data_IF_395529492155
#
_entry.id   IF_395529492155
#
_cell.length_a   1.000
_cell.length_b   1.000
_cell.length_c   1.000
_cell.angle_alpha   90.00
_cell.angle_beta   90.00
_cell.angle_gamma   90.00
#
_symmetry.space_group_name_H-M   'P 1'
#
loop_
_entity.id
_entity.type
_entity.pdbx_description
1 polymer ?
#
# COMPACT_ATOMS: atom_id res chain seq x y z
N UNK A 1 -38.52 4.31 63.91
CA UNK A 1 -38.89 4.41 62.50
C UNK A 1 -38.17 5.06 62.06
N UNK A 2 -37.01 4.63 61.45
CA UNK A 2 -36.35 4.93 60.39
C UNK A 2 -36.32 5.87 58.73
N UNK A 3 -36.74 6.54 58.59
CA UNK A 3 -36.88 6.77 57.13
C UNK A 3 -35.92 6.77 56.17
N UNK A 4 -35.64 5.28 55.87
CA UNK A 4 -34.86 5.67 54.42
C UNK A 4 -34.81 6.77 53.31
N UNK A 5 -33.54 7.42 52.97
CA UNK A 5 -33.73 8.20 52.34
C UNK A 5 -33.69 7.77 50.90
N UNK A 6 -34.20 8.48 49.39
CA UNK A 6 -34.77 7.97 48.69
C UNK A 6 -32.81 8.49 48.03
N UNK A 7 -32.65 7.08 47.15
CA UNK A 7 -31.01 6.96 46.62
C UNK A 7 -31.49 7.46 45.01
N UNK A 8 -30.46 8.80 45.17
CA UNK A 8 -30.74 9.52 43.85
C UNK A 8 -30.08 8.96 42.52
N UNK A 9 -30.83 8.42 41.67
CA UNK A 9 -30.63 7.25 40.48
C UNK A 9 -28.79 8.12 40.13
N UNK A 10 -27.81 7.79 39.58
CA UNK A 10 -26.72 7.85 38.80
C UNK A 10 -27.11 8.50 37.60
N UNK A 11 -26.61 9.47 37.10
CA UNK A 11 -26.77 9.56 36.08
C UNK A 11 -25.97 8.80 34.48
N UNK A 12 -26.75 8.56 33.77
CA UNK A 12 -25.80 7.54 32.99
C UNK A 12 -25.01 8.33 32.16
N UNK A 13 -23.80 7.26 32.22
CA UNK A 13 -22.75 7.57 31.25
C UNK A 13 -23.19 8.18 30.10
N UNK A 14 -22.29 9.29 29.29
CA UNK A 14 -22.24 9.66 28.34
C UNK A 14 -22.05 9.14 27.46
N UNK A 15 -23.17 9.25 26.89
CA UNK A 15 -23.44 8.12 25.18
C UNK A 15 -22.14 8.76 24.30
N UNK A 16 -21.22 7.85 24.26
CA UNK A 16 -19.83 7.78 23.39
C UNK A 16 -20.48 8.02 22.03
N UNK A 17 -19.96 8.83 21.00
CA UNK A 17 -20.60 8.70 19.70
C UNK A 17 -20.18 7.12 18.71
N UNK A 18 -20.98 6.87 17.64
CA UNK A 18 -20.84 5.81 17.48
C UNK A 18 -19.02 5.99 16.74
N UNK A 19 -18.06 5.00 16.99
CA UNK A 19 -16.96 5.08 16.69
C UNK A 19 -16.47 5.39 15.25
N UNK A 20 -16.23 6.60 14.59
CA UNK A 20 -16.23 6.68 13.21
C UNK A 20 -15.36 5.37 12.49
N UNK A 21 -15.83 4.69 11.41
CA UNK A 21 -15.49 3.50 10.90
C UNK A 21 -13.77 3.91 10.44
N UNK A 22 -12.90 2.58 10.77
CA UNK A 22 -11.38 3.22 10.93
C UNK A 22 -11.18 3.54 9.11
N UNK A 23 -10.22 4.83 9.62
CA UNK A 23 -10.06 5.74 8.29
C UNK A 23 -9.53 4.44 7.33
N UNK A 24 -9.41 4.62 6.02
CA UNK A 24 -9.08 3.66 5.30
C UNK A 24 -8.51 5.12 4.00
N UNK A 25 -6.55 5.25 3.97
CA UNK A 25 -6.38 6.23 3.66
C UNK A 25 -6.33 6.05 1.68
N UNK A 26 -6.54 4.30 1.60
CA UNK A 26 -6.70 3.76 0.22
C UNK A 26 -7.88 3.88 0.05
N UNK A 27 -9.06 4.20 0.30
CA UNK A 27 -10.56 4.72 0.35
C UNK A 27 -10.57 5.30 -0.85
N UNK A 28 -11.36 5.29 -2.06
CA UNK A 28 -11.60 6.68 -2.98
C UNK A 28 -12.53 6.22 -3.90
N UNK A 29 -13.61 7.46 -3.92
CA UNK A 29 -14.23 7.34 -5.15
C UNK A 29 -13.74 7.23 -6.46
N UNK A 30 -14.36 6.25 -7.21
CA UNK A 30 -13.52 5.94 -8.75
C UNK A 30 -13.57 7.05 -9.40
N UNK A 31 -12.43 7.61 -10.14
CA UNK A 31 -12.71 8.41 -11.54
C UNK A 31 -13.79 7.63 -12.64
N UNK A 32 -14.54 8.80 -13.23
CA UNK A 32 -15.52 8.12 -14.14
C UNK A 32 -14.97 8.17 -15.41
N UNK A 33 -15.05 6.35 -15.77
CA UNK A 33 -15.01 6.14 -17.28
C UNK A 33 -14.81 7.42 -18.07
N UNK A 34 -13.75 7.94 -18.83
CA UNK A 34 -14.29 8.65 -20.46
C UNK A 34 -14.78 8.26 -21.16
N UNK A 35 -14.94 6.59 -21.29
CA UNK A 35 -15.65 5.91 -22.47
C UNK A 35 -16.34 4.73 -22.04
N UNK A 36 -17.07 4.28 -22.65
CA UNK A 36 -18.17 2.80 -22.36
C UNK A 36 -17.09 1.83 -22.20
N UNK A 37 -15.77 1.48 -22.70
CA UNK A 37 -15.13 1.02 -23.50
C UNK A 37 -14.76 -0.52 -22.44
N UNK A 38 -14.97 -1.93 -22.54
CA UNK A 38 -14.95 -2.49 -21.80
C UNK A 38 -13.57 -3.00 -21.48
N UNK A 39 -12.49 -2.53 -22.22
CA UNK A 39 -11.30 -2.60 -21.82
C UNK A 39 -10.89 -1.18 -20.98
N UNK A 40 -11.72 -0.39 -20.85
CA UNK A 40 -10.83 0.89 -19.75
C UNK A 40 -10.86 0.77 -18.70
N UNK A 41 -10.90 2.12 -17.87
CA UNK A 41 -10.43 2.18 -16.20
C UNK A 41 -11.65 2.25 -15.51
N UNK A 42 -12.46 0.79 -15.53
CA UNK A 42 -13.18 0.37 -14.31
C UNK A 42 -12.88 0.82 -12.93
N UNK A 43 -14.03 0.98 -12.55
CA UNK A 43 -13.85 1.08 -10.92
C UNK A 43 -12.96 -0.19 -10.20
N UNK A 44 -13.37 -1.34 -10.73
CA UNK A 44 -12.88 -2.83 -10.36
C UNK A 44 -11.10 -2.34 -10.50
N UNK A 45 -10.47 -1.98 -11.25
CA UNK A 45 -9.41 -1.84 -12.20
C UNK A 45 -8.81 -0.63 -11.65
N UNK A 46 -9.27 0.17 -11.66
CA UNK A 46 -8.52 1.49 -10.42
C UNK A 46 -8.43 0.79 -9.14
N UNK A 47 -9.13 -0.29 -8.10
CA UNK A 47 -9.33 -0.37 -7.06
C UNK A 47 -7.74 -1.60 -6.89
N UNK A 48 -7.67 -2.49 -7.79
CA UNK A 48 -6.74 -3.44 -8.53
C UNK A 48 -5.99 -2.71 -8.41
N UNK A 49 -5.51 -1.71 -9.29
CA UNK A 49 -4.76 -0.88 -9.44
C UNK A 49 -3.64 0.24 -8.26
N UNK A 50 -4.74 0.59 -7.21
CA UNK A 50 -4.16 1.40 -5.94
C UNK A 50 -3.50 -0.08 -4.87
N UNK A 51 -4.15 -1.06 -4.73
CA UNK A 51 -4.23 -2.15 -3.87
C UNK A 51 -2.41 -2.55 -4.81
N UNK A 52 -2.14 -3.13 -5.91
CA UNK A 52 -1.29 -3.30 -6.58
C UNK A 52 -0.07 -2.60 -6.20
N UNK A 53 -0.26 -1.03 -6.50
CA UNK A 53 0.56 0.42 -6.18
C UNK A 53 1.45 0.43 -4.74
N UNK A 54 0.08 -0.33 -3.40
CA UNK A 54 0.42 -0.43 -2.21
C UNK A 54 1.36 -1.50 -1.92
N UNK A 55 1.44 -2.32 -2.76
CA UNK A 55 2.68 -3.63 -2.15
C UNK A 55 4.01 -2.99 -2.48
N UNK A 56 4.26 -2.34 -3.43
CA UNK A 56 5.27 -2.34 -4.36
C UNK A 56 5.73 -1.01 -4.54
N UNK A 57 4.89 -0.27 -4.86
CA UNK A 57 5.37 1.73 -5.10
C UNK A 57 5.73 1.88 -6.52
N UNK A 58 5.58 0.75 -7.74
CA UNK A 58 5.97 1.14 -9.02
C UNK A 58 4.98 0.78 -9.74
N UNK A 59 4.63 2.19 -10.20
CA UNK A 59 3.66 2.41 -10.82
C UNK A 59 3.23 1.69 -12.63
N UNK A 60 3.91 0.96 -13.22
CA UNK A 60 4.12 0.25 -14.11
C UNK A 60 3.74 -1.17 -13.78
N UNK A 61 4.25 -1.73 -12.67
CA UNK A 61 3.79 -3.05 -12.47
C UNK A 61 2.19 -3.30 -11.82
N UNK A 62 1.77 -1.98 -10.95
CA UNK A 62 0.38 -1.70 -10.65
C UNK A 62 -0.59 -1.61 -11.61
N UNK A 63 -0.07 -0.78 -12.95
CA UNK A 63 -0.96 -1.07 -14.41
C UNK A 63 -0.66 -2.13 -15.08
N UNK A 64 0.37 -2.87 -15.15
CA UNK A 64 0.10 -4.12 -15.72
C UNK A 64 -0.72 -5.53 -14.83
N UNK A 65 -0.87 -5.14 -13.64
CA UNK A 65 -1.95 -6.07 -12.65
C UNK A 65 -3.02 -5.31 -12.82
N UNK A 66 -3.70 -4.22 -13.25
CA UNK A 66 -4.90 -3.80 -13.27
C UNK A 66 -5.11 -3.65 -14.92
N UNK A 67 -4.05 -4.94 -15.68
CA UNK A 67 -4.24 -5.08 -17.30
C UNK A 67 -4.39 -3.52 -17.84
N UNK A 68 -3.70 -2.95 -17.59
CA UNK A 68 -3.26 -1.48 -18.19
C UNK A 68 -2.06 -1.12 -18.37
N UNK A 69 -2.20 0.33 -19.34
CA UNK A 69 -0.20 0.42 -19.36
C UNK A 69 -0.13 1.80 -18.47
N UNK A 70 0.97 1.92 -17.94
CA UNK A 70 1.42 2.62 -17.37
C UNK A 70 0.98 4.59 -17.96
N UNK A 71 1.22 4.75 -19.17
CA UNK A 71 0.86 6.03 -19.46
C UNK A 71 -0.74 6.26 -19.68
N UNK A 72 -1.94 5.18 -19.55
CA UNK A 72 -2.63 5.21 -19.26
C UNK A 72 -3.21 5.58 -18.09
N UNK A 73 -2.67 5.03 -16.84
CA UNK A 73 -2.56 5.28 -15.65
C UNK A 73 -2.35 6.68 -14.96
N UNK A 74 -1.21 7.25 -15.59
CA UNK A 74 -1.16 9.08 -15.41
C UNK A 74 -1.88 9.55 -16.26
N UNK A 75 -2.80 8.83 -17.41
CA UNK A 75 -3.74 9.76 -18.21
C UNK A 75 -5.28 9.97 -17.28
N UNK A 76 -5.20 8.80 -16.65
CA UNK A 76 -6.35 8.63 -15.37
C UNK A 76 -5.99 10.03 -14.33
N UNK A 77 -4.93 9.83 -13.91
CA UNK A 77 -4.51 10.75 -12.91
C UNK A 77 -4.65 12.20 -13.33
N UNK A 78 -4.29 12.79 -14.22
CA UNK A 78 -4.17 13.47 -14.90
C UNK A 78 -5.88 14.20 -14.74
N UNK A 79 -6.70 13.43 -15.45
CA UNK A 79 -8.26 13.60 -15.76
C UNK A 79 -9.14 13.54 -13.79
N UNK A 80 -8.34 12.46 -13.45
CA UNK A 80 -9.42 12.59 -11.76
C UNK A 80 -8.84 14.17 -11.20
N UNK A 81 -7.45 14.57 -11.34
CA UNK A 81 -7.11 16.60 -10.73
C UNK A 81 -6.06 15.80 -9.21
N UNK A 82 -5.20 17.25 -8.96
CA UNK A 82 -4.74 17.07 -7.88
C UNK A 82 -5.36 16.85 -6.77
N UNK A 83 -6.30 17.39 -6.12
CA UNK A 83 -7.81 17.38 -4.93
C UNK A 83 -7.96 16.00 -5.16
N UNK A 84 -8.07 15.26 -6.39
CA UNK A 84 -9.19 14.13 -6.04
C UNK A 84 -9.08 12.82 -4.90
N UNK A 85 -10.03 12.02 -4.52
CA UNK A 85 -9.91 11.00 -3.97
C UNK A 85 -8.83 9.76 -4.50
N UNK A 86 -8.99 9.67 -5.36
CA UNK A 86 -7.73 9.25 -6.50
C UNK A 86 -6.97 9.58 -6.20
N UNK A 87 -6.37 10.41 -6.63
CA UNK A 87 -4.81 11.07 -6.39
C UNK A 87 -4.28 10.84 -4.99
N UNK A 88 -5.57 11.76 -3.83
CA UNK A 88 -4.67 10.77 -2.81
C UNK A 88 -4.37 9.52 -2.31
N UNK A 89 -5.35 8.24 -2.74
CA UNK A 89 -5.05 7.40 -2.31
C UNK A 89 -4.03 6.65 -3.27
N UNK A 90 -3.62 7.07 -4.65
CA UNK A 90 -2.47 6.85 -5.62
C UNK A 90 -1.09 7.02 -4.36
N UNK A 91 -0.88 8.62 -4.47
CA UNK A 91 -0.07 9.41 -3.59
C UNK A 91 0.54 8.27 -2.41
N UNK A 92 -0.82 8.08 -1.56
CA UNK A 92 -0.68 7.54 0.05
C UNK A 92 -0.21 6.00 -0.81
N UNK A 93 -0.69 5.14 -1.33
CA UNK A 93 -0.34 3.88 -2.31
C UNK A 93 1.55 3.75 -2.80
N UNK A 94 1.33 5.20 -3.37
CA UNK A 94 2.97 4.71 -3.94
C UNK A 94 3.76 4.82 -2.57
N UNK A 95 3.64 5.67 -1.39
CA UNK A 95 4.48 6.03 -0.29
C UNK A 95 4.57 4.47 0.42
N UNK A 96 4.13 4.06 0.57
CA UNK A 96 3.56 2.53 1.42
C UNK A 96 4.07 1.60 0.82
N UNK A 97 4.16 1.41 -0.74
CA UNK A 97 4.63 0.73 -1.69
C UNK A 97 6.33 0.99 -1.41
N UNK A 98 6.47 1.77 -1.65
CA UNK A 98 8.20 2.27 -1.90
C UNK A 98 8.65 1.42 0.00
N UNK A 99 7.98 2.18 0.89
CA UNK A 99 8.31 1.68 2.44
C UNK A 99 8.83 0.23 2.15
N UNK A 100 7.46 -0.75 1.39
CA UNK A 100 6.83 -1.77 1.91
C UNK A 100 8.61 -3.07 0.80
N UNK A 101 8.49 -2.15 -0.43
CA UNK A 101 9.68 -2.64 -1.00
C UNK A 101 10.99 -2.44 -0.05
N UNK A 102 11.30 -1.67 0.62
CA UNK A 102 12.72 -1.63 1.22
C UNK A 102 12.99 -2.75 2.03
N UNK A 103 12.30 -3.03 2.70
CA UNK A 103 11.65 -4.10 4.13
C UNK A 103 11.87 -4.99 3.33
N UNK A 104 11.38 -5.46 2.00
CA UNK A 104 10.93 -6.66 1.33
C UNK A 104 12.64 -7.16 1.09
N UNK A 105 13.37 -5.57 0.69
CA UNK A 105 14.88 -5.55 0.29
C UNK A 105 15.88 -6.40 1.65
N UNK A 106 15.82 -5.51 2.80
CA UNK A 106 16.20 -5.74 3.60
C UNK A 106 16.18 -7.52 4.42
N UNK A 107 14.85 -7.65 4.07
CA UNK A 107 14.88 -9.18 4.58
C UNK A 107 15.25 -10.18 3.63
N UNK A 108 15.19 -10.04 2.61
CA UNK A 108 15.56 -10.61 1.24
C UNK A 108 17.34 -10.94 1.26
N UNK A 109 17.83 -9.50 1.88
CA UNK A 109 19.24 -9.40 1.93
C UNK A 109 19.62 -10.30 3.15
N UNK A 110 19.16 -10.21 4.33
CA UNK A 110 19.32 -10.92 5.44
C UNK A 110 18.90 -12.37 5.50
N UNK A 111 17.97 -12.67 5.08
CA UNK A 111 17.34 -14.18 5.04
C UNK A 111 18.38 -15.21 3.54
N UNK A 112 18.86 -14.56 2.39
CA UNK A 112 18.99 -14.89 1.34
C UNK A 112 18.11 -15.80 0.69
N UNK A 113 18.61 -15.98 -0.44
CA UNK A 113 17.54 -16.29 -1.60
C UNK A 113 18.33 -18.06 -2.05
N UNK A 114 17.17 -18.85 -1.82
CA UNK A 114 17.61 -19.96 -2.37
C UNK A 114 17.73 -20.11 -3.94
N UNK A 115 18.97 -20.07 -4.18
CA UNK A 115 19.15 -20.96 -6.06
C UNK A 115 19.31 -22.59 -5.93
N UNK A 116 18.91 -22.87 -7.09
CA UNK A 116 19.16 -24.44 -7.46
C UNK A 116 20.52 -23.96 -8.64
N UNK A 117 21.44 -24.54 -7.85
CA UNK A 117 22.70 -24.79 -8.93
C UNK A 117 22.60 -26.21 -9.75
N UNK A 118 22.97 -26.21 -10.65
CA UNK A 118 23.33 -27.18 -11.97
C UNK A 118 24.25 -27.56 -12.02
N UNK A 119 24.89 -29.08 -12.16
CA UNK A 119 26.48 -29.32 -12.61
C UNK A 119 25.57 -30.63 -13.99
N UNK A 120 26.09 -30.33 -14.99
CA UNK A 120 25.88 -30.70 -16.54
C UNK A 120 24.51 -31.06 -16.55
N UNK A 121 23.76 -29.99 -16.98
CA UNK A 121 22.52 -29.68 -16.59
C UNK A 121 21.27 -30.17 -15.88
N UNK A 122 21.68 -31.19 -14.75
CA UNK A 122 20.94 -32.01 -13.62
C UNK A 122 21.58 -30.89 -12.26
N UNK A 123 19.52 -30.42 -11.82
CA UNK A 123 20.09 -29.97 -10.60
C UNK A 123 20.24 -30.74 -9.23
N UNK A 124 21.83 -30.59 -8.78
CA UNK A 124 22.32 -31.08 -7.47
C UNK A 124 22.08 -30.52 -5.88
N UNK A 125 21.60 -29.30 -6.00
CA UNK A 125 20.71 -28.99 -4.69
C UNK A 125 20.33 -27.54 -5.21
N UNK A 126 20.42 -26.68 -3.72
CA UNK A 126 20.22 -25.65 -3.82
C UNK A 126 21.46 -25.63 -2.99
N UNK A 127 21.33 -23.92 -3.16
CA UNK A 127 22.88 -22.45 -2.36
C UNK A 127 21.92 -21.95 -1.74
N UNK A 128 22.45 -21.06 -0.62
CA UNK A 128 21.46 -19.55 -0.28
C UNK A 128 22.83 -18.50 -0.60
N UNK A 129 22.31 -17.90 -1.40
CA UNK A 129 23.04 -16.66 -1.58
C UNK A 129 22.53 -15.18 -0.91
N UNK A 130 23.90 -14.27 -0.43
CA UNK A 130 23.53 -13.31 0.46
C UNK A 130 23.85 -12.51 -0.37
N UNK A 131 22.89 -11.22 -0.76
CA UNK A 131 23.27 -9.61 -1.24
C UNK A 131 23.42 -8.62 -0.34
N UNK A 132 24.46 -8.68 -0.10
CA UNK A 132 25.08 -7.29 0.79
C UNK A 132 25.06 -6.11 -0.07
N UNK A 133 25.14 -6.26 -1.33
CA UNK A 133 24.93 -4.58 -2.03
C UNK A 133 23.56 -4.25 -1.80
N UNK A 134 22.81 -5.39 -2.23
CA UNK A 134 20.93 -5.24 -1.81
C UNK A 134 20.92 -4.71 -0.25
N UNK A 135 21.62 -5.09 0.74
CA UNK A 135 21.23 -4.54 2.09
C UNK A 135 21.11 -3.02 2.21
N UNK A 136 22.67 -2.93 1.80
CA UNK A 136 23.73 -1.50 1.99
C UNK A 136 22.69 -0.76 0.84
N UNK A 137 22.46 -0.96 -0.33
CA UNK A 137 21.38 -0.02 -1.16
C UNK A 137 19.86 -0.01 -0.51
N UNK A 138 19.26 -1.16 -0.06
CA UNK A 138 17.59 -0.60 0.99
C UNK A 138 18.27 0.04 2.32
N UNK A 139 19.13 -0.14 2.99
CA UNK A 139 19.62 1.15 4.28
C UNK A 139 19.60 2.33 3.70
N UNK A 140 20.79 2.80 2.76
CA UNK A 140 20.97 4.07 2.56
C UNK A 140 19.51 4.79 1.77
N UNK A 141 18.39 3.73 1.02
CA UNK A 141 17.34 4.35 0.92
C UNK A 141 16.61 4.57 2.33
N UNK A 142 16.59 3.61 3.52
CA UNK A 142 15.57 4.46 4.47
C UNK A 142 15.93 5.34 4.77
N UNK A 143 17.66 5.13 5.33
CA UNK A 143 17.73 6.78 5.49
C UNK A 143 17.65 8.15 4.81
N UNK A 144 17.28 8.27 3.24
CA UNK A 144 16.81 9.22 2.73
C UNK A 144 15.29 9.27 2.79
N UNK A 145 14.79 8.30 3.23
CA UNK A 145 13.38 8.06 3.85
C UNK A 145 13.00 8.44 5.07
N UNK A 146 13.76 9.15 5.92
CA UNK A 146 13.80 9.32 7.40
C UNK A 146 14.09 10.83 7.22
N UNK A 147 15.37 11.04 6.24
CA UNK A 147 15.54 12.77 6.21
C UNK A 147 14.08 13.51 5.64
N UNK A 148 13.33 12.95 4.35
CA UNK A 148 12.86 13.48 3.93
C UNK A 148 11.43 13.69 4.95
N UNK A 149 11.14 13.14 6.05
CA UNK A 149 10.14 13.22 7.41
C UNK A 149 10.41 14.16 8.07
N UNK A 150 11.61 14.64 8.08
CA UNK A 150 12.26 15.21 9.48
C UNK A 150 12.31 17.37 8.52
N UNK A 151 12.20 17.12 7.11
CA UNK A 151 12.21 18.25 6.71
C UNK A 151 10.53 19.00 6.36
#
# INVERSE_FOLDING_TARGET
MSRSAPRNPRPDPPRMPPAEPPYDPFAFEPVPSASNRRDGWTPERQRVFIAALRRIGVVSYAAEAAGMSRKSAYKLLERAGPESGFARAWSEAQAAGETNAYFTAIDRAIEGVEVPYFYRGIQRGTRRIYDTRLLLAALRACERLQARRED
#
